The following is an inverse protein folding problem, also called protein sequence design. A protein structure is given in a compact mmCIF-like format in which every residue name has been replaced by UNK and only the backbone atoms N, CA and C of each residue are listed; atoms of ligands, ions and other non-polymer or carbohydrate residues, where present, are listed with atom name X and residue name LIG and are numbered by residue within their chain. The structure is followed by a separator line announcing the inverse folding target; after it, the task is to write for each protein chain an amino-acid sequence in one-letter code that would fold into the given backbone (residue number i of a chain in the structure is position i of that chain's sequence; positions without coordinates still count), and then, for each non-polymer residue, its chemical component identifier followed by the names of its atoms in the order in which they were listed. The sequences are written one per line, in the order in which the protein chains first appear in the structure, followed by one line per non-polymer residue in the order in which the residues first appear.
data_IF_077448914012
#
_entry.id   IF_077448914012
#
_cell.length_a   1.000
_cell.length_b   1.000
_cell.length_c   1.000
_cell.angle_alpha   90.00
_cell.angle_beta   90.00
_cell.angle_gamma   90.00
#
_symmetry.space_group_name_H-M   'P 1'
#
loop_
_entity.id
_entity.type
_entity.pdbx_description
1 polymer ?
#
# COMPACT_ATOMS: atom_id res chain seq x y z
N UNK A 1 11.14 -6.32 11.27
CA UNK A 1 10.17 -5.28 12.13
C UNK A 1 10.55 -4.00 11.49
N UNK A 2 9.59 -3.28 11.13
CA UNK A 2 9.39 -1.63 10.75
C UNK A 2 9.39 -1.15 11.88
N UNK A 3 10.50 -0.47 12.63
CA UNK A 3 9.69 0.87 13.53
C UNK A 3 9.38 1.89 12.96
N UNK A 4 8.33 1.79 14.21
CA UNK A 4 7.56 2.85 14.56
C UNK A 4 7.83 4.21 14.21
N UNK A 5 9.09 4.12 14.50
CA UNK A 5 10.01 5.47 15.05
C UNK A 5 10.34 6.30 13.05
N UNK A 6 10.18 5.62 12.34
CA UNK A 6 10.21 6.11 10.48
C UNK A 6 9.23 6.04 9.58
N UNK A 7 7.99 7.28 10.29
CA UNK A 7 7.16 7.00 9.49
C UNK A 7 7.76 8.72 8.47
N UNK A 8 7.65 8.36 6.82
CA UNK A 8 7.93 9.43 5.90
C UNK A 8 6.48 9.89 5.12
N UNK A 9 5.95 11.09 5.01
CA UNK A 9 4.74 11.39 5.15
C UNK A 9 4.46 11.29 3.24
N UNK A 10 2.95 10.95 3.16
CA UNK A 10 2.90 10.60 1.59
C UNK A 10 2.55 12.11 1.08
N UNK A 11 3.76 12.43 0.15
CA UNK A 11 3.33 14.12 -0.68
C UNK A 11 2.59 13.77 -1.65
N UNK A 12 1.92 12.85 -2.24
CA UNK A 12 0.92 13.14 -3.32
C UNK A 12 0.34 11.16 -3.68
N UNK A 13 -0.49 10.89 -4.67
CA UNK A 13 -1.23 9.97 -5.18
C UNK A 13 -0.63 10.52 -6.64
N UNK A 14 -0.65 9.01 -7.04
CA UNK A 14 -0.78 9.16 -8.66
C UNK A 14 -0.99 7.31 -9.28
N UNK A 15 -1.99 7.84 -10.41
CA UNK A 15 -2.12 6.30 -11.28
C UNK A 15 -1.45 6.00 -12.40
N UNK A 16 -0.64 4.80 -12.15
CA UNK A 16 0.11 4.45 -13.18
C UNK A 16 -0.48 2.92 -13.52
N UNK A 17 0.11 2.94 -14.82
CA UNK A 17 0.16 1.45 -15.15
C UNK A 17 1.75 0.39 -14.88
N UNK A 18 1.43 -0.68 -14.70
CA UNK A 18 2.52 -1.60 -14.15
C UNK A 18 2.64 -2.50 -14.64
N UNK A 19 4.16 -3.07 -15.37
CA UNK A 19 4.00 -4.33 -16.06
C UNK A 19 5.76 -4.78 -15.42
N UNK A 20 5.15 -5.77 -14.37
CA UNK A 20 6.09 -6.79 -13.27
C UNK A 20 6.08 -8.19 -14.45
N UNK A 21 7.02 -8.63 -14.76
CA UNK A 21 7.64 -9.68 -15.28
C UNK A 21 6.45 -10.02 -16.33
N UNK A 22 6.00 -9.38 -16.90
CA UNK A 22 4.82 -9.79 -17.82
C UNK A 22 3.50 -10.09 -17.62
N UNK A 23 3.34 -9.19 -16.37
CA UNK A 23 2.28 -8.84 -15.80
C UNK A 23 1.70 -7.31 -16.22
N UNK A 24 0.94 -7.14 -17.03
CA UNK A 24 0.21 -5.89 -16.28
C UNK A 24 -1.21 -5.53 -16.08
N UNK A 25 -0.93 -4.25 -15.39
CA UNK A 25 -1.86 -3.74 -14.17
C UNK A 25 -1.74 -2.76 -14.41
N UNK A 26 -3.24 -2.11 -14.84
CA UNK A 26 -4.07 -0.93 -15.18
C UNK A 26 -4.33 -0.24 -14.04
N UNK A 27 -4.10 1.32 -14.30
CA UNK A 27 -4.56 1.82 -13.23
C UNK A 27 -4.61 1.52 -11.89
N UNK A 28 -3.09 1.55 -11.65
CA UNK A 28 -2.83 1.47 -10.24
C UNK A 28 -2.61 2.77 -9.29
N UNK A 29 -3.51 2.31 -8.20
CA UNK A 29 -2.81 3.50 -7.53
C UNK A 29 -1.59 3.68 -6.99
N UNK A 30 -0.51 4.54 -6.69
CA UNK A 30 0.52 4.39 -5.77
C UNK A 30 0.34 6.03 -5.04
N UNK A 31 1.26 5.67 -3.28
CA UNK A 31 1.56 6.83 -2.61
C UNK A 31 2.70 7.50 -3.22
N UNK A 32 2.84 8.51 -3.66
CA UNK A 32 4.06 8.91 -3.53
C UNK A 32 5.37 9.57 -2.04
N UNK A 33 5.92 8.97 -1.56
CA UNK A 33 6.72 8.87 -0.42
C UNK A 33 7.87 10.01 -0.76
N UNK A 34 8.16 10.97 -0.14
CA UNK A 34 9.45 11.91 -0.24
C UNK A 34 10.75 10.88 0.56
N UNK A 35 11.86 10.81 -0.49
CA UNK A 35 13.09 10.00 0.24
C UNK A 35 12.84 8.64 0.53
N UNK A 36 12.22 7.89 -1.20
CA UNK A 36 11.95 6.59 -0.46
C UNK A 36 13.31 5.77 -1.09
N UNK A 37 13.61 4.74 0.07
CA UNK A 37 15.02 4.37 -0.10
C UNK A 37 15.15 3.16 -1.63
N UNK A 38 14.23 2.76 -2.27
CA UNK A 38 13.84 2.02 -3.49
C UNK A 38 12.61 2.71 -4.68
N UNK A 39 13.04 2.09 -5.66
CA UNK A 39 11.69 2.90 -7.25
C UNK A 39 10.89 2.90 -6.59
N UNK A 40 10.26 1.16 -6.01
CA UNK A 40 8.75 1.31 -6.13
C UNK A 40 8.64 0.16 -4.77
N UNK A 41 7.83 0.22 -3.67
CA UNK A 41 7.37 -0.45 -2.46
C UNK A 41 5.70 -0.68 -2.85
N UNK A 42 6.09 -2.55 -3.11
CA UNK A 42 4.79 -3.64 -3.68
C UNK A 42 3.90 -4.08 -1.99
N UNK A 43 3.05 -3.26 -1.93
CA UNK A 43 2.49 -3.24 -0.80
C UNK A 43 1.32 -5.01 -0.64
N UNK A 44 0.78 -4.97 0.40
CA UNK A 44 -0.03 -6.49 0.54
C UNK A 44 -1.07 -6.35 -0.47
N UNK A 45 -1.91 -4.72 -0.66
CA UNK A 45 -3.06 -4.53 -1.61
C UNK A 45 -2.54 -5.45 -3.11
N UNK A 46 -1.12 -4.89 -3.37
CA UNK A 46 -0.14 -5.59 -4.66
C UNK A 46 -0.60 -6.94 -4.80
N UNK A 47 0.08 -7.81 -3.26
CA UNK A 47 0.25 -8.52 -3.41
C UNK A 47 -0.78 -9.90 -2.99
N UNK A 48 -1.50 -9.90 -2.56
CA UNK A 48 -3.11 -10.49 -2.55
C UNK A 48 -3.73 -10.33 -3.80
N UNK A 49 -3.63 -9.89 -5.10
CA UNK A 49 -3.84 -9.91 -6.43
C UNK A 49 -3.47 -11.20 -7.50
N UNK A 50 -2.45 -11.79 -6.59
CA UNK A 50 -1.68 -13.11 -6.94
C UNK A 50 -2.24 -14.36 -6.03
N UNK A 51 -2.24 -15.78 -6.32
CA UNK A 51 -2.42 -16.33 -5.65
C UNK A 51 -1.43 -16.96 -4.59
N UNK A 52 -0.30 -17.13 -5.39
CA UNK A 52 0.87 -16.93 -4.20
C UNK A 52 2.20 -16.39 -4.76
N UNK A 53 3.20 -15.73 -3.68
CA UNK A 53 4.60 -14.99 -4.21
C UNK A 53 5.64 -15.56 -4.14
N UNK A 54 6.33 -16.05 -4.83
CA UNK A 54 7.78 -16.69 -4.80
C UNK A 54 8.59 -15.86 -4.97
N UNK A 55 9.36 -15.67 -3.36
CA UNK A 55 10.72 -14.92 -3.36
C UNK A 55 11.84 -16.18 -3.11
N UNK A 56 12.59 -16.28 -4.07
CA UNK A 56 14.00 -17.06 -4.21
C UNK A 56 15.23 -15.92 -3.64
N UNK A 57 15.89 -16.77 -2.73
CA UNK A 57 16.96 -16.47 -1.92
C UNK A 57 18.27 -16.66 -2.52
N UNK A 58 18.53 -17.54 -3.62
CA UNK A 58 19.78 -17.83 -4.43
C UNK A 58 20.21 -19.16 -3.12
N UNK A 59 20.10 -19.74 -2.16
CA UNK A 59 20.36 -20.59 -1.45
C UNK A 59 20.17 -21.60 -2.02
N UNK A 60 21.57 -22.71 -1.18
CA UNK A 60 21.90 -23.85 -1.82
C UNK A 60 20.98 -25.41 -1.02
N UNK A 61 20.49 -24.31 0.11
CA UNK A 61 19.57 -25.74 1.02
C UNK A 61 17.83 -25.92 0.25
N UNK A 62 16.96 -26.55 0.02
CA UNK A 62 16.19 -26.91 -0.44
C UNK A 62 15.15 -25.66 0.42
N UNK A 63 14.18 -25.44 -0.31
CA UNK A 63 13.29 -24.74 -0.12
C UNK A 63 11.97 -24.60 0.90
N UNK A 64 12.18 -23.80 2.26
CA UNK A 64 10.87 -23.89 2.87
C UNK A 64 9.91 -23.40 2.94
N UNK A 65 9.19 -24.34 2.52
CA UNK A 65 7.91 -23.96 2.54
C UNK A 65 7.02 -24.06 3.68
N UNK A 66 6.47 -22.44 4.43
CA UNK A 66 5.51 -22.46 5.81
C UNK A 66 4.00 -22.70 4.63
N UNK A 67 3.85 -24.14 4.92
CA UNK A 67 2.23 -24.77 4.26
C UNK A 67 1.55 -25.21 6.14
N UNK A 68 1.98 -25.01 6.61
CA UNK A 68 1.22 -25.06 7.91
C UNK A 68 0.69 -23.95 8.64
N UNK A 69 -0.70 -24.27 8.98
CA UNK A 69 -1.67 -23.30 9.53
C UNK A 69 -0.79 -22.79 11.36
N UNK A 70 0.33 -23.08 11.29
CA UNK A 70 0.42 -22.72 12.73
C UNK A 70 2.15 -22.28 12.79
N UNK A 71 2.72 -22.31 11.68
CA UNK A 71 3.97 -21.49 12.17
C UNK A 71 3.64 -20.16 11.28
N UNK A 72 3.60 -19.10 12.07
CA UNK A 72 3.18 -17.90 12.03
C UNK A 72 4.74 -17.22 11.63
N UNK A 73 5.20 -17.24 10.92
CA UNK A 73 6.51 -17.00 10.58
C UNK A 73 6.32 -15.56 10.28
N UNK A 74 6.42 -14.47 10.91
CA UNK A 74 5.56 -13.11 11.14
C UNK A 74 6.14 -12.42 9.69
N UNK A 75 5.37 -12.37 8.68
CA UNK A 75 6.12 -11.28 7.94
C UNK A 75 4.84 -10.27 8.06
N UNK A 76 5.21 -9.30 8.84
CA UNK A 76 4.80 -8.40 9.11
C UNK A 76 4.02 -7.02 8.66
N UNK A 77 2.85 -7.05 8.09
CA UNK A 77 1.90 -6.13 7.39
C UNK A 77 2.86 -5.05 7.77
N UNK A 78 3.42 -4.08 7.53
CA UNK A 78 3.34 -2.41 7.86
C UNK A 78 1.99 -1.51 7.75
N UNK A 79 1.53 -1.75 8.73
CA UNK A 79 0.08 -0.75 8.56
C UNK A 79 0.83 0.64 8.78
N UNK A 80 0.65 1.04 7.70
CA UNK A 80 0.74 2.78 7.07
C UNK A 80 -0.07 3.73 7.30
N UNK A 81 -0.34 4.34 8.73
CA UNK A 81 -1.67 4.92 8.69
C UNK A 81 -2.16 6.08 7.94
N UNK A 82 -3.02 5.87 7.50
CA UNK A 82 -3.62 6.90 6.45
C UNK A 82 -3.30 8.42 6.85
N UNK A 83 -3.13 9.05 5.61
CA UNK A 83 -2.86 10.35 5.62
C UNK A 83 -4.08 11.38 6.50
N UNK A 84 -3.87 11.75 7.38
CA UNK A 84 -4.53 13.18 7.94
C UNK A 84 -4.83 13.73 6.85
N UNK A 85 -6.89 13.60 6.69
CA UNK A 85 -6.90 14.16 5.31
C UNK A 85 -7.47 16.07 5.57
N UNK A 86 -6.95 16.50 7.08
CA UNK A 86 -6.59 17.88 7.32
C UNK A 86 -5.48 18.19 8.21
N UNK A 87 -4.32 17.53 7.89
CA UNK A 87 -2.96 17.42 9.37
C UNK A 87 -2.68 19.03 8.29
N UNK A 88 -2.69 19.69 6.88
CA UNK A 88 -2.26 21.04 6.80
C UNK A 88 -3.41 22.33 6.88
N UNK A 89 -4.70 21.69 7.68
CA UNK A 89 -5.58 23.01 8.41
C UNK A 89 -5.15 24.03 8.87
N UNK A 90 -4.85 25.12 8.61
CA UNK A 90 -4.26 26.16 9.38
C UNK A 90 -5.57 26.89 10.58
N UNK A 91 -5.14 26.41 12.06
CA UNK A 91 -6.44 26.60 12.93
C UNK A 91 -7.84 27.82 12.00
N UNK A 92 -7.69 28.83 10.91
CA UNK A 92 -8.93 29.46 10.79
C UNK A 92 -9.61 28.65 9.46
N UNK A 93 -9.23 27.46 9.25
CA UNK A 93 -9.86 26.39 8.24
C UNK A 93 -11.15 26.11 8.86
N UNK A 94 -12.47 26.96 8.46
CA UNK A 94 -13.43 26.22 8.79
C UNK A 94 -14.31 25.22 7.99
N UNK A 95 -14.12 24.23 8.33
CA UNK A 95 -15.01 22.88 7.32
C UNK A 95 -16.29 23.44 6.99
N UNK A 96 -16.87 23.41 5.67
CA UNK A 96 -17.80 23.84 5.28
C UNK A 96 -18.41 22.58 4.90
N UNK A 97 -19.30 21.85 5.97
CA UNK A 97 -19.95 20.74 5.92
C UNK A 97 -21.06 21.01 4.35
N UNK A 98 -20.70 20.59 3.11
CA UNK A 98 -21.63 20.81 2.51
C UNK A 98 -22.60 19.22 2.57
N UNK A 99 -23.78 19.07 2.77
CA UNK A 99 -24.91 17.98 2.69
C UNK A 99 -24.89 17.72 1.13
N UNK A 100 -24.66 16.89 0.37
CA UNK A 100 -24.36 16.50 -0.70
C UNK A 100 -25.84 15.65 -0.94
N UNK A 101 -27.01 16.51 -1.65
CA UNK A 101 -28.19 15.40 -1.46
C UNK A 101 -27.81 14.27 -2.20
N UNK A 102 -27.92 12.99 -1.99
CA UNK A 102 -27.61 11.70 -2.68
C UNK A 102 -28.61 12.10 -3.87
N UNK A 103 -28.12 11.84 -4.95
CA UNK A 103 -28.28 11.72 -6.11
C UNK A 103 -29.17 10.12 -6.23
N UNK A 104 -30.43 10.56 -6.11
CA UNK A 104 -31.02 8.99 -6.24
C UNK A 104 -30.89 8.28 -7.85
N UNK A 105 -30.22 7.77 -8.14
CA UNK A 105 -30.43 6.99 -9.74
C UNK A 105 -31.54 6.14 -9.83
N UNK A 106 -32.41 6.72 -10.46
CA UNK A 106 -33.75 6.24 -10.90
C UNK A 106 -33.41 5.31 -12.02
N UNK A 107 -34.11 4.18 -11.56
CA UNK A 107 -34.27 3.04 -12.46
C UNK A 107 -35.18 3.19 -13.76
#
# INVERSE_FOLDING_TARGET
MASSALSSPIVGICNVNLNIDGHFYRNMQLSVLNKLCCDIILGQDFMKRHDSIKISFGGSRPAVEINDSNTVCGLAASSVDPPELFATLTSECRPIATKIKEVQCSR
#
